data_IF_875201116072
#
_entry.id   IF_875201116072
#
_cell.length_a   1.000
_cell.length_b   1.000
_cell.length_c   1.000
_cell.angle_alpha   90.00
_cell.angle_beta   90.00
_cell.angle_gamma   90.00
#
_symmetry.space_group_name_H-M   'P 1'
#
loop_
_entity.id
_entity.type
_entity.pdbx_description
1 polymer ?
#
# COMPACT_ATOMS: atom_id res chain seq x y z
N UNK A 1 -6.15 -19.63 -6.57
CA UNK A 1 -6.33 -18.45 -7.15
C UNK A 1 -7.44 -17.48 -6.92
N UNK A 2 -8.50 -17.98 -7.27
CA UNK A 2 -10.13 -17.63 -7.15
C UNK A 2 -10.18 -16.87 -5.53
N UNK A 3 -9.88 -17.94 -4.89
CA UNK A 3 -10.21 -17.36 -3.52
C UNK A 3 -8.82 -16.33 -2.72
N UNK A 4 -7.88 -16.32 -3.77
CA UNK A 4 -7.07 -15.07 -3.22
C UNK A 4 -7.18 -13.74 -4.02
N UNK A 5 -7.97 -13.13 -4.99
CA UNK A 5 -8.87 -12.42 -5.50
C UNK A 5 -10.02 -12.62 -4.92
N UNK A 6 -10.88 -13.43 -3.92
CA UNK A 6 -11.86 -13.01 -4.01
C UNK A 6 -12.24 -12.45 -2.57
N UNK A 7 -10.91 -12.64 -1.56
CA UNK A 7 -10.21 -12.15 -0.47
C UNK A 7 -9.94 -10.54 -0.66
N UNK A 8 -8.66 -10.33 -1.96
CA UNK A 8 -8.36 -9.33 -1.71
C UNK A 8 -9.30 -8.15 -2.37
N UNK A 9 -10.36 -8.62 -3.01
CA UNK A 9 -11.61 -7.90 -3.88
C UNK A 9 -12.34 -7.64 -2.37
N UNK A 10 -12.70 -8.16 -1.42
CA UNK A 10 -13.34 -7.84 -0.41
C UNK A 10 -12.67 -7.26 0.83
N UNK A 11 -11.23 -7.37 0.95
CA UNK A 11 -10.77 -6.25 1.82
C UNK A 11 -10.35 -4.87 1.18
N UNK A 12 -10.08 -5.03 -0.05
CA UNK A 12 -10.20 -3.42 -0.76
C UNK A 12 -11.55 -2.46 -0.68
N UNK A 13 -12.80 -3.72 -0.79
CA UNK A 13 -13.90 -2.85 -0.66
C UNK A 13 -14.72 -2.38 0.89
N UNK A 14 -13.99 -3.49 1.68
CA UNK A 14 -13.91 -2.87 3.06
C UNK A 14 -13.30 -1.74 3.85
N UNK A 15 -11.98 -1.68 3.17
CA UNK A 15 -11.39 -0.26 3.58
C UNK A 15 -12.05 0.35 2.43
N UNK A 16 -12.60 0.81 1.66
CA UNK A 16 -12.78 1.61 0.58
C UNK A 16 -14.22 2.47 1.39
N UNK A 17 -14.99 1.55 2.05
CA UNK A 17 -16.08 1.66 2.94
C UNK A 17 -15.46 2.75 3.90
N UNK A 18 -14.56 2.71 4.92
CA UNK A 18 -14.38 3.07 5.81
C UNK A 18 -13.72 3.99 5.77
N UNK A 19 -12.76 4.54 4.53
CA UNK A 19 -12.48 5.51 4.77
C UNK A 19 -12.82 7.16 4.34
N UNK A 20 -14.26 7.22 3.42
CA UNK A 20 -15.26 8.49 3.54
C UNK A 20 -15.57 9.05 5.43
N UNK A 21 -15.75 7.71 6.02
CA UNK A 21 -15.76 8.24 7.63
C UNK A 21 -14.57 8.64 8.02
N UNK A 22 -13.49 7.58 7.96
CA UNK A 22 -12.66 8.51 8.57
C UNK A 22 -11.77 9.57 8.17
N UNK A 23 -12.02 10.16 7.27
CA UNK A 23 -11.47 11.08 6.77
C UNK A 23 -12.26 12.35 6.86
N UNK A 24 -13.22 11.99 7.25
CA UNK A 24 -14.40 13.32 7.62
C UNK A 24 -14.21 13.53 9.22
N UNK A 25 -13.49 12.11 10.24
CA UNK A 25 -13.52 12.71 11.67
C UNK A 25 -11.83 13.02 11.47
N UNK A 26 -10.59 13.18 10.54
CA UNK A 26 -9.31 12.58 10.46
C UNK A 26 -9.10 12.03 10.98
N UNK A 27 -9.53 11.11 11.01
CA UNK A 27 -9.50 9.64 11.59
C UNK A 27 -8.21 8.58 10.87
N UNK A 28 -7.31 7.85 11.31
CA UNK A 28 -6.37 6.55 10.76
C UNK A 28 -7.31 5.68 10.66
N UNK A 29 -7.26 4.68 9.56
CA UNK A 29 -7.96 3.98 9.46
C UNK A 29 -6.92 2.34 9.59
N UNK A 30 -7.01 1.60 10.62
CA UNK A 30 -6.01 0.45 11.17
C UNK A 30 -6.56 -0.92 10.68
N UNK A 31 -5.95 -1.29 9.98
CA UNK A 31 -6.49 -2.95 9.53
C UNK A 31 -5.28 -3.88 9.88
N UNK A 32 -5.92 -5.37 10.44
CA UNK A 32 -4.88 -6.26 10.73
C UNK A 32 -4.84 -5.92 12.50
N UNK A 33 -5.13 -4.76 13.36
CA UNK A 33 -5.11 -4.96 14.33
C UNK A 33 -6.10 -5.55 15.35
N UNK A 34 -7.22 -6.08 14.98
CA UNK A 34 -8.14 -6.62 15.67
C UNK A 34 -9.07 -5.55 16.33
N UNK A 35 -8.99 -4.75 15.55
CA UNK A 35 -10.39 -3.49 15.88
C UNK A 35 -11.25 -3.18 14.94
N UNK A 36 -10.95 -4.03 13.43
CA UNK A 36 -12.28 -4.09 12.80
C UNK A 36 -12.79 -5.29 12.25
N UNK A 37 -13.45 -5.99 13.23
CA UNK A 37 -14.17 -7.24 12.65
C UNK A 37 -13.47 -8.49 11.68
N UNK A 38 -14.48 -8.21 11.05
CA UNK A 38 -13.67 -9.70 9.77
C UNK A 38 -12.29 -9.15 8.80
N UNK A 39 -12.15 -7.58 8.80
CA UNK A 39 -11.14 -7.28 8.19
C UNK A 39 -9.58 -7.43 8.23
N UNK A 40 -9.25 -8.67 8.32
CA UNK A 40 -8.04 -8.71 8.10
C UNK A 40 -7.01 -8.93 7.09
N UNK A 41 -6.42 -8.77 6.75
CA UNK A 41 -5.23 -9.01 5.23
C UNK A 41 -4.64 -10.56 5.92
N UNK A 42 -4.36 -11.19 4.75
CA UNK A 42 -3.80 -12.33 4.89
C UNK A 42 -2.66 -12.31 4.19
N UNK A 43 -1.66 -12.95 3.96
CA UNK A 43 -0.77 -12.99 3.31
C UNK A 43 -0.84 -13.72 1.71
N UNK A 44 0.10 -12.36 1.06
CA UNK A 44 -0.35 -12.65 -0.47
C UNK A 44 -1.78 -11.51 -1.35
N UNK A 45 -2.26 -11.09 -0.26
CA UNK A 45 -3.58 -10.42 -0.80
C UNK A 45 -2.95 -9.09 -1.53
N UNK A 46 -3.62 -8.68 -2.91
CA UNK A 46 -2.48 -8.18 -3.94
C UNK A 46 -3.90 -7.29 -4.24
N UNK A 47 -3.74 -6.37 -5.08
CA UNK A 47 -3.89 -4.96 -5.35
C UNK A 47 -5.00 -3.94 -4.56
N UNK A 48 -4.72 -4.42 -3.24
CA UNK A 48 -5.00 -3.95 -1.98
C UNK A 48 -4.80 -2.34 -1.89
N UNK A 49 -5.80 -1.34 -1.36
CA UNK A 49 -4.91 0.05 -0.85
C UNK A 49 -4.57 1.02 -2.20
N UNK A 50 -5.56 0.42 -3.09
CA UNK A 50 -5.36 0.96 -4.81
C UNK A 50 -5.47 2.54 -4.50
N UNK A 51 -5.62 3.14 -5.51
CA UNK A 51 -6.65 5.04 -5.86
C UNK A 51 -6.45 5.38 -4.66
N UNK A 52 -5.78 5.53 -3.72
CA UNK A 52 -5.74 6.47 -2.07
C UNK A 52 -6.17 7.10 -2.48
N UNK A 53 -7.26 8.30 -1.82
CA UNK A 53 -7.73 9.80 -2.23
C UNK A 53 -6.61 10.84 -1.06
N UNK A 54 -6.40 11.50 -1.65
CA UNK A 54 -5.80 12.87 -1.02
C UNK A 54 -6.47 13.05 0.50
N UNK A 55 -5.83 12.64 1.44
CA UNK A 55 -6.15 13.24 2.92
C UNK A 55 -6.29 11.58 3.60
N UNK A 56 -6.47 10.57 2.95
CA UNK A 56 -6.50 9.45 3.54
C UNK A 56 -5.40 8.90 4.31
N UNK A 57 -5.29 8.23 5.16
CA UNK A 57 -4.81 7.80 6.59
C UNK A 57 -4.64 5.99 6.56
N UNK A 58 -4.03 4.98 6.46
CA UNK A 58 -4.29 3.85 6.51
C UNK A 58 -2.88 3.12 7.22
N UNK A 59 -3.27 2.65 8.35
CA UNK A 59 -2.06 1.96 8.98
C UNK A 59 -2.63 0.13 8.97
N UNK A 60 -1.79 -0.60 8.19
CA UNK A 60 -1.97 -1.84 8.00
C UNK A 60 -1.06 -2.90 8.63
N UNK A 61 -1.53 -4.27 9.42
CA UNK A 61 -0.60 -5.17 9.87
C UNK A 61 -0.72 -5.67 9.29
N UNK A 62 0.44 -6.40 8.55
CA UNK A 62 0.28 -8.19 7.40
C UNK A 62 1.45 -8.03 6.37
N UNK A 63 1.56 -9.20 5.87
CA UNK A 63 2.60 -9.30 4.48
C UNK A 63 1.36 -9.41 3.32
N UNK A 64 1.79 -8.26 2.45
CA UNK A 64 1.00 -8.20 1.16
C UNK A 64 1.30 -9.11 0.10
N UNK A 65 0.47 -8.88 -1.11
CA UNK A 65 0.87 -9.33 -2.06
C UNK A 65 1.50 -8.24 -3.19
N UNK A 66 0.81 -8.15 -4.65
CA UNK A 66 1.58 -7.45 -5.59
C UNK A 66 0.43 -6.36 -5.52
N UNK A 67 1.13 -5.29 -6.17
CA UNK A 67 0.18 -3.97 -6.71
C UNK A 67 0.04 -3.25 -5.39
N UNK A 68 0.18 -3.25 -4.34
CA UNK A 68 -0.37 -2.68 -2.81
C UNK A 68 0.30 -1.33 -3.28
N UNK A 69 -0.91 -0.77 -2.74
CA UNK A 69 -0.62 1.20 -2.81
C UNK A 69 -0.56 1.54 -4.16
N UNK A 70 -0.88 0.88 -5.19
CA UNK A 70 -0.64 1.27 -6.73
C UNK A 70 -2.02 3.01 -6.75
N UNK A 71 -1.62 3.36 -7.86
CA UNK A 71 -2.29 4.96 -8.41
C UNK A 71 -2.48 5.31 -7.26
N UNK A 72 -1.73 5.56 -5.81
CA UNK A 72 -1.94 6.59 -4.36
C UNK A 72 -2.23 8.17 -5.42
N UNK A 73 -3.22 8.63 -4.72
CA UNK A 73 -3.48 9.90 -5.24
C UNK A 73 -3.16 10.84 -4.18
N UNK A 74 -2.11 10.87 -3.28
CA UNK A 74 -2.58 11.33 -1.75
C UNK A 74 -2.72 10.71 -0.75
N UNK A 75 -2.78 9.48 -0.83
CA UNK A 75 -3.11 9.01 0.91
C UNK A 75 -1.72 9.10 1.18
N UNK A 76 -1.97 8.22 3.04
CA UNK A 76 -0.55 7.97 3.63
C UNK A 76 -0.88 6.91 4.04
N UNK A 77 0.03 5.59 3.63
CA UNK A 77 -0.11 4.51 3.71
C UNK A 77 1.29 3.57 4.91
N UNK A 78 0.69 3.04 5.65
CA UNK A 78 2.01 2.39 6.05
C UNK A 78 1.96 1.14 6.27
N UNK A 79 2.39 0.23 6.29
CA UNK A 79 2.52 -1.40 6.25
C UNK A 79 3.64 -1.66 7.13
N UNK A 80 2.91 -2.25 8.39
CA UNK A 80 3.96 -3.10 9.34
C UNK A 80 3.69 -4.67 8.54
N UNK A 81 4.88 -4.86 7.75
CA UNK A 81 5.10 -6.10 7.13
C UNK A 81 5.62 -5.80 5.76
N UNK A 82 6.35 -6.69 4.87
CA UNK A 82 6.41 -7.01 3.43
C UNK A 82 5.73 -7.18 2.63
N UNK A 83 5.77 -6.56 1.33
CA UNK A 83 4.70 -6.45 0.04
C UNK A 83 5.68 -7.52 -0.87
N UNK A 84 4.84 -7.76 -1.75
CA UNK A 84 5.66 -8.65 -3.23
C UNK A 84 5.71 -7.35 -4.09
N UNK A 85 5.96 -7.36 -5.74
CA UNK A 85 5.92 -6.84 -6.51
C UNK A 85 4.95 -5.56 -7.60
N UNK A 86 5.83 -4.55 -7.60
CA UNK A 86 5.15 -3.44 -8.31
C UNK A 86 4.73 -2.59 -6.66
N UNK A 87 4.94 -2.39 -5.62
CA UNK A 87 4.37 -1.44 -4.80
C UNK A 87 4.36 -0.13 -4.78
N UNK A 88 3.42 0.50 -4.74
CA UNK A 88 3.24 2.21 -4.95
C UNK A 88 3.26 2.37 -6.77
N UNK A 89 2.94 1.50 -7.47
CA UNK A 89 3.14 1.78 -8.72
C UNK A 89 2.24 2.54 -9.20
N UNK A 90 2.95 3.75 -10.15
CA UNK A 90 1.91 4.53 -10.63
C UNK A 90 1.51 5.63 -9.93
N UNK A 91 2.52 5.72 -9.05
CA UNK A 91 1.69 6.64 -7.24
C UNK A 91 1.75 7.76 -8.23
N UNK A 92 1.43 8.78 -8.02
CA UNK A 92 0.91 10.36 -8.28
C UNK A 92 1.30 11.52 -7.25
N UNK A 93 0.81 11.16 -6.40
CA UNK A 93 1.61 11.61 -4.34
C UNK A 93 1.11 11.25 -3.27
N UNK A 94 1.23 11.34 -2.58
CA UNK A 94 1.00 10.74 -1.12
C UNK A 94 2.64 9.84 -0.35
N UNK A 95 2.16 9.43 0.41
CA UNK A 95 3.30 8.55 0.98
C UNK A 95 2.81 7.13 1.51
N UNK A 96 3.72 6.24 1.04
CA UNK A 96 3.87 4.82 1.41
C UNK A 96 5.38 4.70 2.00
N UNK A 97 5.15 3.51 3.32
CA UNK A 97 6.10 3.21 4.19
C UNK A 97 6.04 1.97 4.48
N UNK A 98 6.55 1.12 3.85
CA UNK A 98 7.11 -0.65 4.21
C UNK A 98 8.43 -0.43 5.21
N UNK A 99 7.83 -1.23 5.90
CA UNK A 99 8.50 -1.65 7.41
C UNK A 99 9.89 -2.70 7.46
N UNK A 100 9.03 -3.41 5.81
CA UNK A 100 9.90 -4.59 5.99
C UNK A 100 10.35 -4.77 4.45
N UNK A 101 10.49 -5.99 3.67
CA UNK A 101 10.67 -6.27 2.47
C UNK A 101 9.78 -5.85 1.66
N UNK A 102 10.00 -5.15 0.12
CA UNK A 102 9.15 -5.33 -1.21
C UNK A 102 10.10 -6.41 -2.45
N UNK A 103 9.34 -6.80 -3.42
CA UNK A 103 9.90 -7.01 -4.16
C UNK A 103 10.30 -6.49 -5.33
N UNK A 104 9.44 -6.70 -6.51
CA UNK A 104 10.47 -6.33 -7.93
C UNK A 104 9.65 -5.07 -8.29
N UNK A 105 10.15 -4.04 -9.03
CA UNK A 105 9.43 -3.14 -9.52
C UNK A 105 8.46 -1.95 -8.82
N UNK A 106 9.56 -1.97 -7.34
CA UNK A 106 9.07 -0.58 -6.49
C UNK A 106 8.78 0.67 -7.23
N UNK A 107 7.95 1.42 -7.03
CA UNK A 107 7.96 2.56 -7.11
C UNK A 107 7.60 2.48 -8.87
N UNK A 108 7.14 1.51 -9.51
CA UNK A 108 7.20 1.84 -11.39
C UNK A 108 6.70 2.64 -11.64
N UNK A 109 6.48 3.52 -12.77
CA UNK A 109 6.07 4.78 -13.20
C UNK A 109 5.63 6.00 -12.32
N UNK A 110 6.33 6.06 -11.10
CA UNK A 110 6.29 6.84 -10.04
C UNK A 110 5.86 8.25 -10.71
N UNK A 111 5.27 8.74 -9.98
CA UNK A 111 4.94 10.81 -10.54
C UNK A 111 5.37 11.23 -9.52
N UNK A 112 4.70 11.12 -8.26
CA UNK A 112 4.93 12.03 -7.14
C UNK A 112 5.14 11.17 -5.93
N UNK A 113 4.89 12.51 -4.62
CA UNK A 113 4.81 11.42 -3.73
C UNK A 113 6.27 11.06 -3.00
N UNK A 114 6.38 10.27 -2.07
CA UNK A 114 7.52 9.82 -1.18
C UNK A 114 6.52 8.23 -1.00
N UNK A 115 8.12 7.42 -1.20
CA UNK A 115 7.86 5.77 -0.96
C UNK A 115 9.14 5.91 -0.18
N UNK A 116 9.03 4.94 1.34
CA UNK A 116 9.76 4.73 1.77
C UNK A 116 10.19 3.31 2.21
N UNK A 117 11.04 1.91 2.25
CA UNK A 117 10.97 1.03 2.72
C UNK A 117 12.20 1.01 3.47
N UNK A 118 11.87 0.21 4.12
CA UNK A 118 12.89 0.29 5.50
C UNK A 118 13.92 -0.98 5.64
N UNK A 119 12.96 -1.92 4.93
CA UNK A 119 14.13 -3.19 4.32
C UNK A 119 14.96 -3.22 2.85
N UNK A 120 14.50 -3.86 2.32
CA UNK A 120 14.60 -4.10 0.95
C UNK A 120 13.89 -4.37 -0.21
N UNK A 121 14.62 -3.85 -1.10
CA UNK A 121 13.47 -4.23 -2.21
C UNK A 121 14.32 -4.66 -3.27
N UNK A 122 14.06 -5.96 -4.25
CA UNK A 122 13.84 -6.35 -5.10
C UNK A 122 14.58 -5.79 -7.01
N UNK A 123 14.48 -6.06 -8.04
CA UNK A 123 15.13 -5.70 -9.13
C UNK A 123 14.63 -4.92 -10.04
N UNK A 124 14.42 -3.57 -10.13
CA UNK A 124 13.71 -2.49 -11.19
C UNK A 124 13.38 -1.99 -10.34
N UNK A 125 13.71 -1.56 -9.33
CA UNK A 125 13.08 -0.57 -8.74
C UNK A 125 12.69 0.60 -9.24
N UNK A 126 12.06 1.56 -9.24
CA UNK A 126 11.97 2.99 -9.61
C UNK A 126 12.17 3.09 -11.26
N UNK A 127 11.75 1.80 -11.66
CA UNK A 127 11.20 1.87 -13.56
C UNK A 127 10.38 2.53 -14.23
N UNK A 128 10.85 3.53 -14.88
CA UNK A 128 10.04 4.60 -15.50
C UNK A 128 9.47 5.36 -14.61
N UNK A 129 10.06 6.20 -13.07
CA UNK A 129 10.00 6.86 -12.17
C UNK A 129 10.48 8.00 -12.88
N UNK A 130 9.05 8.84 -12.98
CA UNK A 130 9.43 10.79 -13.76
C UNK A 130 9.52 11.33 -12.56
N UNK A 131 9.13 11.29 -11.39
CA UNK A 131 9.19 12.44 -10.41
C UNK A 131 9.16 11.85 -9.02
N UNK A 132 9.11 12.32 -8.08
CA UNK A 132 9.25 11.76 -6.57
C UNK A 132 10.06 11.61 -5.76
N UNK A 133 10.43 11.16 -4.89
CA UNK A 133 11.17 10.04 -3.60
C UNK A 133 11.39 9.03 -3.22
N UNK A 134 12.09 8.02 -3.72
CA UNK A 134 12.12 6.71 -3.01
C UNK A 134 13.12 6.40 -2.24
N UNK A 135 13.08 5.64 -0.84
CA UNK A 135 13.91 5.47 0.09
C UNK A 135 14.11 4.29 0.36
N UNK A 136 15.04 3.56 -0.30
CA UNK A 136 15.24 1.85 0.30
C UNK A 136 16.58 2.01 1.30
N UNK A 137 15.96 1.66 2.63
CA UNK A 137 17.13 1.76 4.22
C UNK A 137 17.86 0.64 3.96
N UNK A 138 17.88 -0.87 3.38
CA UNK A 138 18.20 -1.90 3.05
C UNK A 138 19.18 -2.17 1.75
N UNK A 139 18.93 -3.00 1.10
CA UNK A 139 19.57 -3.48 -0.13
C UNK A 139 18.85 -3.67 -1.34
#
# INVERSE_FOLDING_TARGET
MREQTARSVKLNREIARMLPEAMDKDRLVKIGYGSGGDTKPRDGDFGVLTHLPKGSRVLLLGNLGECVGGMNRGGTLNIEGSCESMLAAFQSDGRVVVERDVGDRLAMNMNGGIVTVMGSAGKDACAGMNDGTVVVRGQ
#
